data_IF_716896068865
#
_entry.id   IF_716896068865
#
_cell.length_a   1.000
_cell.length_b   1.000
_cell.length_c   1.000
_cell.angle_alpha   90.00
_cell.angle_beta   90.00
_cell.angle_gamma   90.00
#
_symmetry.space_group_name_H-M   'P 1'
#
loop_
_entity.id
_entity.type
_entity.pdbx_description
1 polymer ?
#
# COMPACT_ATOMS: atom_id res chain seq x y z
N UNK A 1 13.25 0.14 1.72
CA UNK A 1 14.05 1.01 0.75
C UNK A 1 13.56 2.36 1.11
N UNK A 2 14.99 3.16 1.46
CA UNK A 2 15.45 4.94 1.76
C UNK A 2 14.22 5.20 0.45
N UNK A 3 13.71 6.35 0.70
CA UNK A 3 12.82 7.35 -0.49
C UNK A 3 11.88 6.39 -0.57
N UNK A 4 11.17 5.07 -0.48
CA UNK A 4 10.25 4.40 -0.72
C UNK A 4 8.56 5.44 0.54
N UNK A 5 7.46 4.85 -0.01
CA UNK A 5 6.53 5.22 0.24
C UNK A 5 6.07 4.42 1.74
N UNK A 6 6.85 3.43 1.47
CA UNK A 6 6.44 2.40 2.88
C UNK A 6 7.45 2.58 3.87
N UNK A 7 8.71 3.32 3.60
CA UNK A 7 9.81 3.74 4.65
C UNK A 7 9.32 5.07 5.12
N UNK A 8 9.12 5.98 4.34
CA UNK A 8 8.62 7.27 4.83
C UNK A 8 7.27 6.75 6.06
N UNK A 9 6.35 5.87 5.30
CA UNK A 9 5.23 5.27 6.41
C UNK A 9 5.80 4.85 7.99
N UNK A 10 7.02 3.74 7.66
CA UNK A 10 6.87 3.61 8.83
C UNK A 10 7.91 4.48 9.92
N UNK A 11 8.59 5.04 9.18
CA UNK A 11 9.16 6.32 10.29
C UNK A 11 8.11 7.54 10.99
N UNK A 12 7.58 7.59 9.94
CA UNK A 12 6.15 8.21 10.62
C UNK A 12 5.44 7.77 11.75
N UNK A 13 4.94 6.13 11.93
CA UNK A 13 4.03 5.58 12.79
C UNK A 13 5.28 5.53 13.81
N UNK A 14 6.75 5.55 14.04
CA UNK A 14 7.61 5.30 15.03
C UNK A 14 7.47 6.55 15.67
N UNK A 15 7.47 7.72 14.74
CA UNK A 15 7.80 9.00 15.55
C UNK A 15 6.24 9.42 16.61
N UNK A 16 4.95 8.88 15.26
CA UNK A 16 3.87 9.25 16.02
C UNK A 16 4.13 8.47 17.46
N UNK A 17 4.44 7.28 17.68
CA UNK A 17 4.32 6.54 18.70
C UNK A 17 5.57 6.98 19.98
N UNK A 18 6.76 7.79 19.79
CA UNK A 18 7.49 8.21 20.08
C UNK A 18 9.04 6.78 20.51
N UNK A 19 8.37 6.43 19.34
CA UNK A 19 9.60 4.44 18.91
C UNK A 19 10.70 5.74 18.45
N UNK A 20 12.04 5.43 19.12
CA UNK A 20 13.84 5.41 18.19
C UNK A 20 13.56 4.53 17.61
N UNK A 21 14.44 4.70 16.73
CA UNK A 21 14.12 3.94 15.31
C UNK A 21 15.98 2.93 15.73
N UNK A 22 16.58 3.38 17.19
CA UNK A 22 17.49 2.93 17.01
C UNK A 22 17.52 2.07 18.16
N UNK A 23 16.28 1.61 18.51
CA UNK A 23 15.44 0.39 19.73
C UNK A 23 15.47 -0.74 18.71
N UNK A 24 15.57 -0.52 17.72
CA UNK A 24 14.97 -1.56 16.83
C UNK A 24 16.06 -2.63 15.64
N UNK A 25 16.39 -3.44 16.58
CA UNK A 25 17.63 -4.45 15.88
C UNK A 25 16.65 -4.75 14.10
N UNK A 26 17.98 -4.60 13.25
CA UNK A 26 17.68 -4.62 12.21
C UNK A 26 17.02 -3.13 11.32
N UNK A 27 16.70 -2.14 11.95
CA UNK A 27 16.36 -1.02 11.49
C UNK A 27 16.80 -0.82 10.31
N UNK A 28 18.08 -0.70 9.87
CA UNK A 28 18.56 -0.37 8.64
C UNK A 28 18.79 -1.66 7.77
N UNK A 29 18.30 -2.85 7.95
CA UNK A 29 18.15 -4.56 7.05
C UNK A 29 16.78 -4.03 6.56
N UNK A 30 17.22 -3.37 5.14
CA UNK A 30 16.09 -3.11 4.13
C UNK A 30 16.08 -3.99 2.77
N UNK A 31 14.73 -4.54 2.34
CA UNK A 31 14.89 -5.05 0.85
C UNK A 31 14.08 -3.83 0.07
N UNK A 32 14.59 -4.05 -1.01
CA UNK A 32 13.51 -3.70 -2.69
C UNK A 32 12.28 -3.96 -2.76
N UNK A 33 11.87 -4.83 -1.95
CA UNK A 33 10.56 -5.43 -3.04
C UNK A 33 9.48 -6.00 -1.36
N UNK A 34 8.21 -5.98 -1.47
CA UNK A 34 7.53 -6.44 -0.30
C UNK A 34 7.48 -7.93 -0.35
N UNK A 35 7.60 -8.89 -1.56
CA UNK A 35 7.70 -10.05 -1.29
C UNK A 35 9.41 -10.33 -0.89
N UNK A 36 10.33 -9.89 -1.38
CA UNK A 36 11.42 -9.56 -0.35
C UNK A 36 11.53 -9.39 0.81
N UNK A 37 11.03 -8.57 1.66
CA UNK A 37 10.40 -9.04 2.91
C UNK A 37 9.74 -9.89 3.44
N UNK A 38 9.34 -10.19 2.87
CA UNK A 38 8.22 -11.64 3.32
C UNK A 38 9.64 -12.81 3.29
N UNK A 39 10.21 -12.78 2.51
CA UNK A 39 11.15 -13.71 1.72
C UNK A 39 11.62 -14.20 3.15
N UNK A 40 12.03 -13.21 3.72
CA UNK A 40 13.39 -12.51 5.06
C UNK A 40 12.51 -13.19 5.98
N UNK A 41 11.85 -13.05 6.35
CA UNK A 41 11.13 -13.18 7.86
C UNK A 41 10.82 -14.79 7.53
N UNK A 42 9.93 -15.53 6.03
CA UNK A 42 9.56 -16.57 6.07
C UNK A 42 10.65 -17.58 5.92
N UNK A 43 12.28 -17.20 5.98
CA UNK A 43 13.32 -17.81 6.45
C UNK A 43 13.72 -17.56 7.39
N UNK A 44 12.84 -17.27 7.97
CA UNK A 44 13.75 -16.92 9.50
C UNK A 44 14.69 -16.37 9.77
N UNK A 45 14.93 -15.46 9.03
CA UNK A 45 15.92 -14.24 9.10
C UNK A 45 15.68 -13.28 10.00
N UNK A 46 14.70 -12.91 9.68
CA UNK A 46 14.22 -11.60 10.94
C UNK A 46 12.77 -12.38 11.57
N UNK A 47 12.67 -11.61 12.83
CA UNK A 47 11.16 -12.02 13.46
C UNK A 47 9.88 -11.55 12.76
N UNK A 48 10.08 -10.24 12.14
CA UNK A 48 9.02 -9.53 11.73
C UNK A 48 9.74 -8.31 10.80
N UNK A 49 8.47 -8.35 9.55
CA UNK A 49 8.84 -7.47 8.80
C UNK A 49 7.87 -6.27 8.38
N UNK A 50 8.22 -4.88 8.09
CA UNK A 50 7.37 -3.99 7.79
C UNK A 50 7.00 -4.11 6.15
N UNK A 51 5.95 -4.00 5.95
CA UNK A 51 5.59 -4.58 4.18
C UNK A 51 3.74 -5.10 4.10
N UNK A 52 3.25 -5.10 2.79
CA UNK A 52 1.65 -5.33 2.65
C UNK A 52 1.11 -6.89 2.89
N UNK A 53 -0.13 -6.94 3.13
CA UNK A 53 -0.85 -7.99 3.82
C UNK A 53 -0.84 -9.23 2.70
N UNK A 54 -0.60 -8.43 1.36
CA UNK A 54 -0.80 -9.34 0.21
C UNK A 54 0.84 -10.45 -0.11
N UNK A 55 2.08 -9.82 0.36
CA UNK A 55 2.96 -10.34 0.39
C UNK A 55 3.28 -11.40 1.43
N UNK A 56 2.76 -10.80 2.64
CA UNK A 56 2.92 -11.80 3.66
C UNK A 56 1.81 -12.95 3.56
N UNK A 57 0.66 -12.57 2.75
CA UNK A 57 -0.33 -14.07 2.69
C UNK A 57 0.65 -14.78 1.24
N UNK A 58 1.10 -14.58 0.14
CA UNK A 58 1.71 -15.29 -0.25
C UNK A 58 2.91 -16.20 0.34
N UNK A 59 3.79 -15.97 1.07
CA UNK A 59 4.77 -16.30 2.01
C UNK A 59 3.59 -17.43 2.94
N UNK A 60 2.55 -17.25 3.16
CA UNK A 60 2.00 -18.05 4.79
C UNK A 60 2.34 -17.47 5.71
N UNK A 61 2.81 -16.13 6.01
CA UNK A 61 3.16 -15.31 7.12
C UNK A 61 1.93 -14.95 7.76
N UNK A 62 1.66 -14.72 9.25
CA UNK A 62 0.82 -14.01 9.85
C UNK A 62 1.13 -12.48 9.25
N UNK A 63 -0.39 -11.74 9.42
CA UNK A 63 -0.53 -10.02 8.72
C UNK A 63 -1.03 -9.11 9.84
N UNK A 64 -0.41 -8.09 11.02
CA UNK A 64 -0.98 -7.59 11.62
C UNK A 64 -1.12 -6.04 10.90
N UNK A 65 -2.22 -5.36 10.83
CA UNK A 65 -2.56 -4.49 10.30
C UNK A 65 -2.00 -3.46 10.63
N UNK A 66 -1.24 -2.96 10.36
CA UNK A 66 -0.58 -1.14 11.14
C UNK A 66 -1.31 0.38 10.66
N UNK A 67 -1.20 0.03 9.06
CA UNK A 67 -1.50 1.53 8.38
C UNK A 67 -2.45 0.67 7.37
N UNK A 68 -3.03 1.99 6.38
CA UNK A 68 -3.86 1.64 5.10
C UNK A 68 -3.55 2.92 4.34
N UNK A 69 -3.17 2.15 2.99
CA UNK A 69 -1.97 3.07 2.32
C UNK A 69 -3.46 3.40 0.67
N UNK A 70 -3.80 4.47 0.73
CA UNK A 70 -4.75 4.88 -0.72
C UNK A 70 -4.00 5.37 -1.60
N UNK A 71 -3.93 3.96 -2.97
CA UNK A 71 -3.46 4.11 -4.07
C UNK A 71 -4.71 5.13 -4.83
N UNK A 72 -4.00 6.38 -6.08
CA UNK A 72 -5.20 6.87 -6.55
C UNK A 72 -4.56 7.46 -7.59
N UNK A 73 -4.82 7.00 -8.99
CA UNK A 73 -4.67 7.07 -10.18
C UNK A 73 -4.84 9.12 -10.78
N UNK A 74 -3.74 8.99 -11.05
CA UNK A 74 -3.12 10.46 -11.01
C UNK A 74 -3.44 11.03 -12.75
N UNK A 75 -4.19 12.15 -12.79
CA UNK A 75 -4.22 12.80 -14.28
C UNK A 75 -4.88 13.63 -14.52
N UNK A 76 -4.35 14.99 -15.20
CA UNK A 76 -4.73 16.29 -15.53
C UNK A 76 -6.06 16.63 -15.89
N UNK A 77 -6.43 17.77 -14.81
CA UNK A 77 -7.71 17.41 -15.22
C UNK A 77 -8.39 17.96 -16.75
N UNK A 78 -7.37 18.58 -16.91
CA UNK A 78 -8.33 18.54 -18.29
C UNK A 78 -8.53 17.54 -19.21
N UNK A 79 -7.91 16.54 -18.78
CA UNK A 79 -7.69 15.12 -19.49
C UNK A 79 -9.05 14.21 -18.92
N UNK A 80 -9.86 14.72 -17.58
CA UNK A 80 -10.79 13.84 -17.31
C UNK A 80 -11.54 13.34 -18.21
N UNK A 81 -12.22 14.20 -19.24
CA UNK A 81 -13.27 13.91 -20.21
C UNK A 81 -12.84 13.04 -21.21
N UNK A 82 -11.28 12.71 -21.31
CA UNK A 82 -11.01 11.84 -22.81
C UNK A 82 -11.81 10.48 -22.17
N UNK A 83 -12.20 10.30 -23.52
CA UNK A 83 -12.58 8.66 -23.45
C UNK A 83 -12.44 7.50 -22.76
N UNK A 84 -10.44 7.56 -23.11
CA UNK A 84 -9.96 6.67 -22.25
C UNK A 84 -9.96 6.46 -20.81
N UNK A 85 -10.13 7.82 -20.13
CA UNK A 85 -9.98 8.25 -18.88
C UNK A 85 -11.07 8.06 -18.45
N UNK A 86 -12.66 8.01 -18.82
CA UNK A 86 -14.15 7.61 -18.73
C UNK A 86 -14.41 6.51 -18.59
N UNK A 87 -13.78 5.52 -19.93
CA UNK A 87 -13.82 3.99 -19.89
C UNK A 87 -13.19 3.26 -18.42
N UNK A 88 -11.92 4.14 -18.36
CA UNK A 88 -10.85 3.24 -17.05
C UNK A 88 -12.34 3.70 -15.94
N UNK A 89 -12.92 5.22 -15.74
CA UNK A 89 -13.62 5.19 -14.44
C UNK A 89 -14.83 4.34 -14.47
N UNK A 90 -15.45 3.96 -15.75
CA UNK A 90 -16.70 3.16 -15.48
C UNK A 90 -16.07 1.74 -15.13
N UNK A 91 -14.79 1.42 -15.73
CA UNK A 91 -14.47 0.16 -15.51
C UNK A 91 -14.12 0.08 -14.01
N UNK A 92 -13.88 1.13 -13.24
CA UNK A 92 -13.37 0.68 -11.85
C UNK A 92 -14.58 0.73 -10.92
N UNK A 93 -15.62 1.32 -11.30
CA UNK A 93 -17.28 1.02 -10.73
C UNK A 93 -17.70 0.42 -11.20
N UNK A 94 -17.55 -0.73 -11.93
CA UNK A 94 -17.64 -2.02 -12.25
C UNK A 94 -18.11 -2.88 -11.38
N UNK A 95 -18.79 -4.04 -11.03
CA UNK A 95 -19.37 -5.01 -10.09
C UNK A 95 -18.04 -5.96 -10.69
N UNK A 96 -17.30 -6.14 -11.52
CA UNK A 96 -16.64 -6.98 -12.05
C UNK A 96 -14.92 -6.73 -11.34
N UNK A 97 -14.57 -5.01 -11.32
CA UNK A 97 -13.64 -4.65 -10.73
C UNK A 97 -14.15 -4.63 -8.91
N UNK A 98 -14.91 -4.50 -8.77
CA UNK A 98 -15.00 -4.60 -7.19
C UNK A 98 -14.89 -5.89 -6.82
N UNK A 99 -15.50 -7.27 -7.42
CA UNK A 99 -15.57 -8.44 -7.16
C UNK A 99 -14.01 -8.97 -7.53
N UNK A 100 -13.25 -8.25 -8.24
CA UNK A 100 -11.96 -8.86 -8.53
C UNK A 100 -11.26 -8.54 -7.16
N UNK A 101 -11.25 -7.03 -6.76
CA UNK A 101 -10.49 -6.64 -6.03
C UNK A 101 -10.69 -7.33 -4.39
N UNK A 102 -12.33 -8.05 -4.24
CA UNK A 102 -12.33 -8.63 -2.78
C UNK A 102 -12.13 -9.85 -2.74
N UNK A 103 -11.21 -10.27 -4.13
CA UNK A 103 -9.97 -11.81 -3.99
C UNK A 103 -8.95 -11.42 -3.77
N UNK A 104 -8.36 -10.17 -3.58
CA UNK A 104 -6.54 -10.06 -3.18
C UNK A 104 -7.19 -9.42 -1.70
N UNK A 105 -6.38 -10.31 -0.80
CA UNK A 105 -6.35 -10.02 0.84
C UNK A 105 -5.53 -8.65 0.86
N UNK A 106 -5.89 -7.65 1.50
CA UNK A 106 -5.45 -6.74 2.37
C UNK A 106 -5.95 -4.87 1.42
N UNK A 107 -6.56 -5.77 0.39
CA UNK A 107 -6.88 -4.76 -0.85
C UNK A 107 -8.68 -4.30 -0.49
N UNK A 108 -8.97 -3.30 -0.38
CA UNK A 108 -10.64 -2.84 -0.79
C UNK A 108 -10.73 -1.79 -1.86
N UNK A 109 -11.45 -1.34 -2.59
CA UNK A 109 -12.05 -0.42 -3.49
C UNK A 109 -13.59 0.36 -3.24
N UNK A 110 -13.82 0.82 -1.86
CA UNK A 110 -14.88 1.64 -1.85
C UNK A 110 -14.99 2.66 -2.75
N UNK A 111 -14.01 3.73 -2.98
CA UNK A 111 -14.26 4.76 -4.07
C UNK A 111 -13.56 4.48 -4.92
N UNK A 112 -13.84 3.11 -6.09
CA UNK A 112 -13.13 3.22 -7.05
C UNK A 112 -13.16 3.91 -8.00
N UNK A 113 -13.21 4.33 -8.75
CA UNK A 113 -13.36 6.04 -10.25
C UNK A 113 -13.90 6.74 -9.74
N UNK A 114 -14.16 7.30 -8.04
CA UNK A 114 -14.65 8.51 -7.30
C UNK A 114 -13.19 10.13 -8.04
N UNK A 115 -13.81 11.07 -8.75
CA UNK A 115 -12.64 11.76 -9.23
C UNK A 115 -12.47 12.62 -7.82
N UNK A 116 -11.83 13.27 -7.47
CA UNK A 116 -10.95 14.35 -6.25
C UNK A 116 -10.17 15.39 -7.32
N UNK A 117 -10.37 16.29 -6.91
CA UNK A 117 -9.32 16.24 -6.53
C UNK A 117 -8.00 17.26 -5.73
N UNK A 118 -6.77 16.89 -5.96
CA UNK A 118 -5.46 16.95 -5.34
C UNK A 118 -5.73 17.28 -3.82
N UNK A 119 -6.25 18.67 -3.52
CA UNK A 119 -6.60 18.90 -2.24
C UNK A 119 -7.70 18.44 -1.88
N UNK A 120 -8.66 17.40 -2.48
CA UNK A 120 -9.28 16.62 -1.55
C UNK A 120 -8.99 15.70 -1.09
N UNK A 121 -8.26 15.30 -2.29
CA UNK A 121 -6.87 13.82 -1.82
C UNK A 121 -6.20 13.89 -0.76
N UNK A 122 -5.45 15.14 -0.33
CA UNK A 122 -4.53 15.30 0.58
C UNK A 122 -5.14 15.95 1.94
N UNK A 123 -6.26 15.77 1.76
CA UNK A 123 -7.02 16.54 3.13
C UNK A 123 -7.79 15.73 4.23
#
# INVERSE_FOLDING_TARGET
>A
QIGSGTRMLFDQLLTKKNIESANIEGYQSEEFTHAAVAAYVASGMADTGFGVQPAATQFGLDFIPLAQEKYMFACRSKDVRKTEILELIKLLKSSEFANYVKKLPGYSAPEAGKIVTLKEALA
#
